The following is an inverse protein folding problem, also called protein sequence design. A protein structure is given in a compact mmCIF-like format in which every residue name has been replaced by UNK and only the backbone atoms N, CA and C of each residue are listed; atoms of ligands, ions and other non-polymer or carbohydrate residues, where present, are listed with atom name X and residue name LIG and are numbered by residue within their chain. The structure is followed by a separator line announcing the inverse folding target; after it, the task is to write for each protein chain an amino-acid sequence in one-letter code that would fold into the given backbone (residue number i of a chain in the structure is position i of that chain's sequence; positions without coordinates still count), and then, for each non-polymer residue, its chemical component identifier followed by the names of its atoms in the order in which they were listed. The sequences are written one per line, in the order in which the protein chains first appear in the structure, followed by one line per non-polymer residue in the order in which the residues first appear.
data_IF_569148075029
#
_entry.id   IF_569148075029
#
_cell.length_a   1.000
_cell.length_b   1.000
_cell.length_c   1.000
_cell.angle_alpha   90.00
_cell.angle_beta   90.00
_cell.angle_gamma   90.00
#
_symmetry.space_group_name_H-M   'P 1'
#
loop_
_entity.id
_entity.type
_entity.pdbx_description
1 polymer ?
#
# COMPACT_ATOMS: atom_id res chain seq x y z
N UNK A 1 25.37 7.86 -14.10
CA UNK A 1 25.37 7.80 -12.58
C UNK A 1 24.08 7.98 -12.41
N UNK A 2 23.27 7.03 -11.98
CA UNK A 2 22.43 6.54 -11.75
C UNK A 2 21.68 6.49 -10.14
N UNK A 3 21.45 8.35 -9.82
CA UNK A 3 20.62 8.64 -8.86
C UNK A 3 20.18 7.66 -8.48
N UNK A 4 19.71 6.42 -7.67
CA UNK A 4 18.66 5.47 -7.02
C UNK A 4 17.13 6.27 -6.59
N UNK A 5 16.71 7.12 -7.16
CA UNK A 5 15.64 7.89 -6.62
C UNK A 5 14.74 7.11 -5.59
N UNK A 6 14.94 7.09 -4.51
CA UNK A 6 14.46 6.20 -2.94
C UNK A 6 12.92 6.63 -3.52
N UNK A 7 11.97 6.18 -2.94
CA UNK A 7 10.51 6.18 -2.70
C UNK A 7 10.67 6.42 -1.04
N UNK A 8 10.33 7.68 -1.02
CA UNK A 8 9.99 8.42 0.49
C UNK A 8 8.55 7.98 0.84
N UNK A 9 8.43 7.33 1.95
CA UNK A 9 7.22 6.96 2.54
C UNK A 9 7.06 7.32 3.74
N UNK A 10 5.88 8.74 4.08
CA UNK A 10 5.36 8.83 5.54
C UNK A 10 4.36 7.85 6.16
N UNK A 11 4.57 7.38 6.86
CA UNK A 11 3.67 6.45 7.91
C UNK A 11 2.21 7.23 8.32
N UNK A 12 1.22 7.71 8.64
CA UNK A 12 0.56 8.48 9.55
C UNK A 12 -0.24 6.84 10.23
N UNK A 13 0.24 7.18 11.28
CA UNK A 13 -0.09 5.88 12.79
C UNK A 13 -1.74 6.58 13.27
N UNK A 14 -2.09 7.62 13.21
CA UNK A 14 -3.20 8.23 13.67
C UNK A 14 -4.11 8.38 12.98
N UNK A 15 -4.47 8.19 12.04
CA UNK A 15 -5.93 7.83 11.18
C UNK A 15 -6.67 6.74 11.32
N UNK A 16 -7.60 6.66 11.14
CA UNK A 16 -8.92 5.33 11.52
C UNK A 16 -8.74 4.70 12.31
N UNK A 17 -7.54 4.88 13.63
CA UNK A 17 -7.67 3.87 14.83
C UNK A 17 -6.48 2.91 15.21
N UNK A 18 -6.79 2.25 15.48
CA UNK A 18 -5.60 0.90 15.80
C UNK A 18 -5.56 0.66 14.47
N UNK A 19 -6.64 -0.05 13.77
CA UNK A 19 -6.51 -1.05 13.07
C UNK A 19 -6.04 -0.30 11.27
N UNK A 20 -6.01 0.87 11.32
CA UNK A 20 -5.87 1.15 9.93
C UNK A 20 -4.07 2.26 10.13
N UNK A 21 -3.80 2.31 9.16
CA UNK A 21 -2.32 3.23 8.71
C UNK A 21 -2.50 3.93 7.24
N UNK A 22 -1.97 4.76 7.34
CA UNK A 22 -1.86 5.09 6.10
C UNK A 22 -0.60 6.00 5.48
N UNK A 23 -0.03 4.93 3.91
CA UNK A 23 1.66 5.04 4.06
C UNK A 23 1.94 6.32 2.46
N UNK A 24 1.49 7.07 3.06
CA UNK A 24 1.78 8.45 1.92
C UNK A 24 2.89 8.56 1.02
N UNK A 25 3.40 8.30 -0.10
CA UNK A 25 4.09 8.30 -1.00
C UNK A 25 4.73 9.47 -1.79
N UNK A 26 5.62 10.28 -2.55
CA UNK A 26 5.85 11.40 -3.05
C UNK A 26 5.34 10.71 -4.72
N UNK A 27 5.54 9.30 -4.74
CA UNK A 27 5.03 9.00 -6.71
C UNK A 27 3.84 8.65 -6.64
N UNK A 28 3.51 8.18 -8.01
CA UNK A 28 2.20 8.22 -8.52
C UNK A 28 2.06 6.64 -8.19
N UNK A 29 1.43 6.04 -7.15
CA UNK A 29 0.67 4.20 -7.19
C UNK A 29 -0.67 3.99 -7.63
N UNK A 30 -1.32 4.98 -7.68
CA UNK A 30 -2.88 4.74 -8.34
C UNK A 30 -2.90 5.64 -9.79
N UNK A 31 -3.39 5.12 -10.73
CA UNK A 31 -4.46 6.56 -11.62
C UNK A 31 -5.59 6.91 -11.03
N UNK A 32 -6.11 5.88 -10.52
CA UNK A 32 -7.84 6.31 -9.78
C UNK A 32 -7.44 7.05 -8.69
N UNK A 33 -8.76 7.84 -9.23
CA UNK A 33 -8.71 9.07 -7.67
C UNK A 33 -8.90 8.21 -6.42
N UNK A 34 -9.45 7.05 -6.40
CA UNK A 34 -9.76 6.42 -4.86
C UNK A 34 -10.27 4.75 -5.23
N UNK A 35 -9.65 4.21 -5.02
CA UNK A 35 -10.47 2.31 -5.27
C UNK A 35 -10.26 1.96 -4.33
N UNK A 36 -11.13 1.11 -3.76
CA UNK A 36 -11.30 0.03 -2.68
C UNK A 36 -10.93 -1.42 -2.46
N UNK A 37 -10.18 -2.53 -2.10
CA UNK A 37 -10.24 -3.41 -2.45
C UNK A 37 -10.28 -4.11 -0.92
N UNK A 38 -11.56 -5.02 -0.77
CA UNK A 38 -11.62 -6.05 0.40
C UNK A 38 -10.44 -7.39 0.08
N UNK A 39 -10.03 -7.58 1.16
CA UNK A 39 -9.40 -9.38 0.82
C UNK A 39 -10.06 -10.32 1.87
N UNK A 40 -9.80 -11.53 1.53
CA UNK A 40 -9.15 -11.86 -0.08
C UNK A 40 -9.74 -11.14 -1.11
N UNK A 41 -8.43 -10.68 -2.08
CA UNK A 41 -9.22 -9.95 -3.67
C UNK A 41 -9.83 -10.47 -4.14
N UNK A 42 -11.21 -10.63 -4.56
CA UNK A 42 -11.59 -11.13 -5.75
C UNK A 42 -11.56 -10.02 -6.91
N UNK A 43 -10.59 -11.09 -8.12
CA UNK A 43 -10.11 -10.91 -9.25
C UNK A 43 -10.96 -9.94 -9.98
N UNK A 44 -12.17 -10.30 -10.37
CA UNK A 44 -12.68 -9.45 -11.08
C UNK A 44 -12.87 -8.04 -10.76
N UNK A 45 -13.12 -7.33 -9.18
CA UNK A 45 -12.58 -6.13 -8.75
C UNK A 45 -11.47 -5.43 -9.33
N UNK A 46 -10.00 -6.26 -9.44
CA UNK A 46 -9.43 -5.43 -9.70
C UNK A 46 -9.03 -5.26 -11.31
N UNK A 47 -9.72 -6.26 -11.94
CA UNK A 47 -9.70 -6.24 -13.39
C UNK A 47 -10.79 -4.87 -13.96
N UNK A 48 -11.57 -5.10 -13.51
CA UNK A 48 -12.22 -3.49 -13.63
C UNK A 48 -11.56 -2.56 -13.30
N UNK A 49 -11.02 -2.29 -12.61
CA UNK A 49 -10.11 -1.42 -11.68
C UNK A 49 -9.50 -0.45 -12.35
N UNK A 50 -9.20 0.84 -12.23
CA UNK A 50 -8.25 2.08 -13.16
C UNK A 50 -7.64 2.17 -12.17
N UNK A 51 -6.78 1.45 -11.41
CA UNK A 51 -5.24 1.84 -10.89
C UNK A 51 -4.28 1.55 -11.40
N UNK A 52 -4.05 1.02 -12.78
CA UNK A 52 -2.54 1.17 -13.32
C UNK A 52 -1.94 0.19 -13.01
N UNK A 53 -0.71 -0.12 -13.75
CA UNK A 53 -0.27 -0.87 -13.73
C UNK A 53 0.54 -0.94 -12.15
N UNK A 54 1.08 -0.08 -12.11
CA UNK A 54 1.86 -0.02 -10.39
C UNK A 54 0.82 -0.29 -9.15
N UNK A 55 -0.39 0.11 -9.11
CA UNK A 55 -1.73 0.40 -8.25
C UNK A 55 -2.08 -1.37 -8.49
N UNK A 56 -2.07 -2.31 -9.50
CA UNK A 56 -2.89 -3.42 -9.98
C UNK A 56 -1.72 -4.33 -9.54
N UNK A 57 -0.28 -4.16 -9.74
CA UNK A 57 0.69 -4.74 -9.01
C UNK A 57 0.54 -4.80 -7.64
N UNK A 58 0.68 -3.60 -6.68
CA UNK A 58 0.47 -3.63 -5.45
C UNK A 58 -0.43 -4.07 -4.95
N UNK A 59 -1.76 -4.51 -5.22
CA UNK A 59 -2.75 -4.59 -4.73
C UNK A 59 -2.90 -6.31 -4.93
N UNK A 60 -2.52 -7.16 -5.88
CA UNK A 60 -2.26 -7.82 -6.11
C UNK A 60 -0.77 -9.22 -4.85
N UNK A 61 0.04 -7.90 -4.80
CA UNK A 61 1.33 -8.65 -3.71
C UNK A 61 0.54 -8.05 -2.27
N UNK A 62 0.11 -7.32 -2.04
CA UNK A 62 -0.63 -6.92 -0.83
C UNK A 62 -1.66 -8.31 -0.54
N UNK A 63 -2.46 -8.91 -1.50
CA UNK A 63 -3.33 -9.59 -0.85
C UNK A 63 -2.42 -11.31 -0.21
N UNK A 64 -1.15 -11.23 -0.78
CA UNK A 64 0.11 -12.62 -0.30
C UNK A 64 0.02 -12.12 1.15
N UNK A 65 -0.39 -10.86 1.78
CA UNK A 65 -0.04 -10.64 3.35
C UNK A 65 -1.46 -11.23 3.74
N UNK A 66 -1.21 -12.11 5.17
CA UNK A 66 -2.17 -12.08 5.91
C UNK A 66 -2.64 -11.44 6.95
N UNK A 67 -4.31 -10.99 7.18
CA UNK A 67 -3.93 -10.11 8.18
C UNK A 67 -4.40 -8.97 7.43
N UNK A 68 -3.87 -8.53 6.35
CA UNK A 68 -4.88 -7.38 5.64
C UNK A 68 -6.12 -7.59 5.92
N UNK A 69 -7.36 -6.58 6.22
CA UNK A 69 -8.49 -6.83 5.56
C UNK A 69 -9.09 -5.89 4.49
N UNK A 70 -8.32 -4.47 4.44
CA UNK A 70 -9.41 -3.87 3.43
C UNK A 70 -7.88 -3.25 2.82
N UNK A 71 -7.72 -2.35 1.91
CA UNK A 71 -6.83 -1.29 1.39
C UNK A 71 -7.78 -0.26 0.36
N UNK A 72 -7.35 0.73 0.72
CA UNK A 72 -7.80 2.36 -0.10
C UNK A 72 -6.49 2.45 -0.93
N UNK A 73 -6.75 2.67 -2.14
CA UNK A 73 -5.53 3.15 -2.96
C UNK A 73 -5.82 4.25 -3.68
N UNK A 74 -4.87 5.49 -3.42
CA UNK A 74 -5.04 6.90 -4.28
C UNK A 74 -3.96 7.43 -4.86
N UNK A 75 -4.09 7.78 -5.82
CA UNK A 75 -2.61 8.18 -6.47
C UNK A 75 -1.74 8.79 -5.85
N UNK A 76 -1.26 9.39 -4.35
CA UNK A 76 0.08 9.24 -3.61
C UNK A 76 -0.16 8.70 -2.11
N UNK A 77 -0.57 7.55 -2.30
CA UNK A 77 -1.25 6.97 -0.45
C UNK A 77 -1.94 5.53 -0.72
N UNK A 78 -1.62 5.22 0.44
CA UNK A 78 -1.82 3.53 0.25
C UNK A 78 -2.72 3.52 1.59
N UNK A 79 -4.09 3.34 1.82
CA UNK A 79 -4.48 3.30 2.86
C UNK A 79 -4.59 1.59 3.52
N UNK A 80 -4.24 1.16 4.78
CA UNK A 80 -4.55 -0.18 5.01
C UNK A 80 -5.20 -0.28 6.07
N UNK A 81 -6.12 -1.18 6.30
CA UNK A 81 -7.08 -1.81 7.65
C UNK A 81 -6.56 -3.23 7.61
N UNK A 82 -6.10 -3.19 8.83
CA UNK A 82 -5.56 -5.00 9.27
C UNK A 82 -6.86 -5.00 10.02
N UNK A 83 -6.85 -6.74 10.31
CA UNK A 83 -7.70 -7.91 11.11
C UNK A 83 -7.07 -7.49 12.25
N UNK A 84 -7.94 -7.56 13.53
CA UNK A 84 -7.68 -7.13 15.11
C UNK A 84 -6.81 -8.25 15.31
N UNK A 85 -6.52 -9.58 14.84
CA UNK A 85 -5.81 -10.37 15.59
C UNK A 85 -4.49 -10.29 14.92
N UNK A 86 -4.19 -9.40 14.43
CA UNK A 86 -2.47 -9.19 13.52
C UNK A 86 -1.75 -7.91 14.30
N UNK A 87 -0.59 -7.49 14.61
CA UNK A 87 -0.03 -6.37 15.01
C UNK A 87 0.23 -5.86 13.72
N UNK A 88 0.29 -4.35 13.62
CA UNK A 88 1.53 -3.32 12.75
C UNK A 88 2.99 -3.97 12.54
N UNK A 89 3.26 -4.25 14.12
CA UNK A 89 4.83 -4.54 13.69
C UNK A 89 5.29 -5.97 12.77
N UNK A 90 4.27 -6.78 12.71
CA UNK A 90 3.97 -8.00 11.62
C UNK A 90 3.45 -7.73 10.38
N UNK A 91 3.28 -6.99 10.34
CA UNK A 91 2.68 -6.29 8.73
C UNK A 91 3.25 -5.19 8.24
N UNK A 92 3.79 -4.13 8.70
CA UNK A 92 4.53 -2.99 8.12
C UNK A 92 6.06 -3.07 7.80
N UNK A 93 6.59 -4.09 7.58
CA UNK A 93 7.93 -4.76 6.97
C UNK A 93 7.42 -5.47 5.56
N UNK A 94 6.45 -5.52 5.35
CA UNK A 94 5.65 -6.62 4.43
C UNK A 94 5.03 -5.69 3.51
N UNK A 95 4.07 -4.73 4.14
CA UNK A 95 3.60 -3.55 3.04
C UNK A 95 4.80 -2.55 2.93
N UNK A 96 6.05 -2.26 3.55
CA UNK A 96 6.76 -1.10 2.64
C UNK A 96 7.64 -1.99 1.54
N UNK A 97 8.07 -3.05 1.81
CA UNK A 97 8.67 -3.88 0.75
C UNK A 97 7.69 -3.94 0.06
N UNK A 98 6.57 -4.44 -0.07
CA UNK A 98 5.27 -4.37 -1.32
C UNK A 98 5.08 -3.22 -2.38
N UNK A 99 5.51 -2.35 -1.37
CA UNK A 99 5.64 -0.82 -2.08
C UNK A 99 6.77 -0.32 -2.45
N UNK A 100 8.04 -0.95 -1.86
CA UNK A 100 9.11 -0.82 -2.75
C UNK A 100 9.34 -1.99 -4.32
N UNK A 101 8.76 -2.98 -4.37
CA UNK A 101 8.48 -3.88 -5.34
C UNK A 101 7.78 -3.54 -6.18
N UNK A 102 6.63 -2.79 -5.63
CA UNK A 102 5.50 -2.09 -6.81
C UNK A 102 6.11 -1.11 -7.41
N UNK A 103 6.98 -0.25 -6.98
CA UNK A 103 7.18 1.01 -7.34
C UNK A 103 8.49 0.70 -7.96
N UNK A 104 9.30 -0.22 -7.73
CA UNK A 104 10.74 -0.53 -8.11
C UNK A 104 11.86 0.79 -7.50
N UNK A 105 11.77 1.32 -6.43
CA UNK A 105 12.22 2.27 -5.44
C UNK A 105 12.42 1.71 -4.19
N UNK A 106 13.97 1.87 -3.61
CA UNK A 106 14.00 1.58 -2.35
C UNK A 106 13.48 2.51 -1.48
N UNK A 107 12.77 1.61 -0.57
CA UNK A 107 12.14 2.58 0.29
C UNK A 107 13.00 3.38 1.17
N UNK A 108 12.16 4.65 1.65
CA UNK A 108 13.26 5.48 2.57
C UNK A 108 11.84 5.92 3.68
N UNK A 109 12.03 5.68 4.88
CA UNK A 109 10.81 6.20 6.18
C UNK A 109 11.27 7.32 6.14
N UNK A 110 10.36 8.58 6.05
CA UNK A 110 10.56 9.63 7.00
C UNK A 110 9.86 9.68 8.26
N UNK A 111 10.62 10.17 9.22
CA UNK A 111 10.36 9.89 10.51
C UNK A 111 9.88 11.82 10.64
N UNK A 112 8.98 11.96 10.86
CA UNK A 112 8.73 13.60 11.68
C UNK A 112 9.48 13.75 13.18
#
# INVERSE_FOLDING_TARGET
MCTHETLVVKIDRRVGGRNFRQYNVHERISDSGMEIFEFPLNPFLLQDSNVGYIGHNLILKLNDIDGIEQVALKPFCLYVEKNSAFTWKELESDILFTLESAVGKPVVIKVR
#
